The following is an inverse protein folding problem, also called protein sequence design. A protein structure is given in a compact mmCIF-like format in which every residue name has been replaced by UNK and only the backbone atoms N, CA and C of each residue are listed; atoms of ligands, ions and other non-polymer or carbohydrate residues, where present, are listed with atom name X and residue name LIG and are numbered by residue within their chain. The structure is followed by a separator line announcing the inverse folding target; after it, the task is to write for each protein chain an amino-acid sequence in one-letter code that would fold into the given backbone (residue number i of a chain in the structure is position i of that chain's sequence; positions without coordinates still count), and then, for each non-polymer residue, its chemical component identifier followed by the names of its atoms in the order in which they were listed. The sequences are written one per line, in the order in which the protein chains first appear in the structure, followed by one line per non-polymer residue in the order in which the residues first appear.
data_IF_786966433469
#
_entry.id   IF_786966433469
#
_cell.length_a   1.000
_cell.length_b   1.000
_cell.length_c   1.000
_cell.angle_alpha   90.00
_cell.angle_beta   90.00
_cell.angle_gamma   90.00
#
_symmetry.space_group_name_H-M   'P 1'
#
loop_
_entity.id
_entity.type
_entity.pdbx_description
1 polymer ?
#
# COMPACT_ATOMS: atom_id res chain seq x y z
N UNK A 1 -18.23 0.27 24.39
CA UNK A 1 -16.78 -0.31 24.71
C UNK A 1 -15.69 0.61 23.82
N UNK A 2 -16.04 0.57 22.71
CA UNK A 2 -15.45 1.37 21.79
C UNK A 2 -14.64 1.95 22.31
N UNK A 3 -14.87 2.96 23.04
CA UNK A 3 -13.98 3.86 23.61
C UNK A 3 -13.55 4.19 24.46
N UNK A 4 -13.27 2.63 25.37
CA UNK A 4 -12.68 2.41 26.34
C UNK A 4 -11.30 1.86 25.78
N UNK A 5 -11.54 1.09 24.88
CA UNK A 5 -10.06 0.19 24.07
C UNK A 5 -9.69 1.43 23.27
N UNK A 6 -10.04 2.24 22.70
CA UNK A 6 -9.15 3.39 22.36
C UNK A 6 -8.08 4.13 23.54
N UNK A 7 -8.95 4.44 24.22
CA UNK A 7 -8.19 5.40 25.52
C UNK A 7 -7.44 4.63 26.24
N UNK A 8 -7.71 2.85 26.53
CA UNK A 8 -6.75 2.18 27.04
C UNK A 8 -5.68 1.57 25.82
N UNK A 9 -5.70 1.78 24.49
CA UNK A 9 -4.34 1.67 24.23
C UNK A 9 -3.67 2.86 24.32
N UNK A 10 -4.25 4.00 24.35
CA UNK A 10 -3.32 5.25 24.22
C UNK A 10 -2.68 5.20 25.80
N UNK A 11 -3.16 5.23 26.65
CA UNK A 11 -2.48 4.82 28.10
C UNK A 11 -1.48 4.04 28.38
N UNK A 12 -1.75 2.76 27.64
CA UNK A 12 -0.92 2.22 27.13
C UNK A 12 0.08 2.87 26.45
N UNK A 13 0.06 2.82 25.44
CA UNK A 13 1.36 3.82 24.91
C UNK A 13 2.05 4.59 25.59
N UNK A 14 1.30 5.16 26.18
CA UNK A 14 1.99 6.45 27.34
C UNK A 14 3.26 5.34 28.66
N UNK A 15 2.58 4.34 28.97
CA UNK A 15 3.04 3.48 29.88
C UNK A 15 4.15 2.75 29.66
N UNK A 16 4.47 2.38 28.21
CA UNK A 16 5.61 1.28 27.32
C UNK A 16 6.69 1.89 28.12
N UNK A 17 6.91 3.02 28.11
CA UNK A 17 8.85 3.46 28.57
C UNK A 17 9.04 2.88 29.75
N UNK A 18 7.74 2.58 31.02
CA UNK A 18 8.19 2.57 32.24
C UNK A 18 7.83 0.73 32.81
N UNK A 19 7.48 0.06 31.74
CA UNK A 19 7.41 -1.49 31.45
C UNK A 19 8.48 -2.28 31.71
N UNK A 20 8.70 -3.47 32.29
CA UNK A 20 9.86 -4.60 32.68
C UNK A 20 9.77 -5.35 31.31
N UNK A 21 10.57 -5.78 31.03
CA UNK A 21 10.77 -6.60 29.39
C UNK A 21 10.08 -7.84 29.13
N UNK A 22 9.65 -8.57 30.64
CA UNK A 22 8.60 -9.40 30.44
C UNK A 22 7.43 -9.06 30.77
N UNK A 23 7.02 -7.81 31.46
CA UNK A 23 5.21 -7.42 31.04
C UNK A 23 5.38 -7.12 30.04
N UNK A 24 5.89 -6.32 29.02
CA UNK A 24 5.90 -6.02 27.44
C UNK A 24 6.04 -7.36 26.75
N UNK A 25 6.69 -8.35 27.04
CA UNK A 25 6.19 -9.42 26.32
C UNK A 25 5.03 -9.78 26.16
N UNK A 26 4.10 -10.06 27.96
CA UNK A 26 2.75 -10.38 28.74
C UNK A 26 1.84 -9.60 27.63
N UNK A 27 2.25 -8.68 27.32
CA UNK A 27 1.23 -7.15 26.74
C UNK A 27 1.32 -7.36 25.40
N UNK A 28 2.47 -7.80 24.98
CA UNK A 28 2.55 -8.50 23.30
C UNK A 28 1.87 -9.39 22.86
N UNK A 29 1.48 -10.65 23.57
CA UNK A 29 0.70 -11.38 24.03
C UNK A 29 -0.47 -11.06 23.26
N UNK A 30 -1.32 -10.51 24.49
CA UNK A 30 -2.36 -9.83 24.66
C UNK A 30 -3.08 -9.11 23.38
N UNK A 31 -1.89 -8.35 22.71
CA UNK A 31 -2.30 -7.35 21.45
C UNK A 31 -3.08 -7.83 20.26
N UNK A 32 -4.14 -7.93 19.71
CA UNK A 32 -4.25 -8.38 19.14
C UNK A 32 -4.64 -7.31 17.56
N UNK A 33 -4.37 -8.10 16.53
CA UNK A 33 -4.18 -7.78 15.34
C UNK A 33 -5.70 -7.74 14.43
N UNK A 34 -6.33 -8.30 14.26
CA UNK A 34 -7.96 -7.76 13.58
C UNK A 34 -8.68 -7.14 14.52
N UNK A 35 -8.39 -5.54 14.63
CA UNK A 35 -9.05 -4.69 15.33
C UNK A 35 -9.58 -3.74 14.74
N UNK A 36 -10.86 -3.04 14.59
CA UNK A 36 -11.21 -2.68 13.84
C UNK A 36 -10.05 -1.07 13.44
N UNK A 37 -10.05 -0.02 11.92
CA UNK A 37 -9.39 0.83 11.39
C UNK A 37 -8.71 1.63 12.32
N UNK A 38 -9.45 1.95 13.31
CA UNK A 38 -9.06 3.55 14.25
C UNK A 38 -8.59 2.68 15.37
N UNK A 39 -8.09 1.91 15.54
CA UNK A 39 -7.56 0.77 16.83
C UNK A 39 -5.80 0.44 16.46
N UNK A 40 -6.25 -0.28 15.30
CA UNK A 40 -4.65 -0.82 14.67
C UNK A 40 -3.94 0.28 14.22
N UNK A 41 -4.39 1.53 13.73
CA UNK A 41 -3.59 2.50 14.18
C UNK A 41 -2.32 2.37 15.68
N UNK A 42 -2.76 2.53 17.01
CA UNK A 42 -1.99 2.80 18.02
C UNK A 42 -1.47 1.00 18.05
N UNK A 43 -2.16 0.11 17.81
CA UNK A 43 -1.81 -1.16 17.99
C UNK A 43 -0.75 -1.22 17.06
N UNK A 44 -0.03 -0.64 16.08
CA UNK A 44 0.79 -0.25 15.14
C UNK A 44 1.96 0.39 15.55
N UNK A 45 1.81 1.54 16.65
CA UNK A 45 2.70 2.57 16.60
C UNK A 45 3.14 1.88 17.95
N UNK A 46 2.34 1.35 19.01
CA UNK A 46 3.00 0.09 20.15
C UNK A 46 3.56 -1.04 19.61
N UNK A 47 3.41 -1.53 18.69
CA UNK A 47 4.21 -2.89 18.06
C UNK A 47 6.06 -2.16 17.62
N UNK A 48 5.48 -0.92 17.06
CA UNK A 48 6.66 -0.07 16.31
C UNK A 48 7.45 -0.11 17.57
N UNK A 49 7.17 0.55 18.51
CA UNK A 49 7.98 0.77 19.96
C UNK A 49 8.45 -0.23 20.44
N UNK A 50 7.82 -1.68 20.74
CA UNK A 50 8.35 -2.58 21.08
C UNK A 50 9.47 -3.17 20.31
N UNK A 51 8.88 -3.26 18.47
CA UNK A 51 10.13 -3.51 17.96
C UNK A 51 11.81 -2.64 18.35
N UNK A 52 11.47 -1.74 18.39
CA UNK A 52 12.76 -0.37 18.46
C UNK A 52 13.24 -1.09 19.84
N UNK A 53 12.09 -0.97 20.69
CA UNK A 53 12.86 -0.97 22.14
C UNK A 53 13.45 -2.95 22.25
N UNK A 54 13.69 -3.58 21.69
CA UNK A 54 13.46 -5.32 21.54
C UNK A 54 15.26 -4.92 20.97
N UNK A 55 14.98 -4.67 19.65
CA UNK A 55 15.94 -4.35 18.63
C UNK A 55 17.55 -3.86 19.47
N UNK A 56 17.07 -2.49 20.09
CA UNK A 56 18.14 -1.83 20.70
C UNK A 56 18.52 -2.67 22.45
N UNK A 57 17.65 -3.55 22.70
CA UNK A 57 17.61 -4.52 23.72
C UNK A 57 19.00 -5.22 23.44
N UNK A 58 18.33 -6.43 22.39
CA UNK A 58 19.37 -7.45 21.77
C UNK A 58 20.51 -6.91 21.39
N UNK A 59 20.70 -5.68 21.14
CA UNK A 59 21.90 -5.09 20.61
C UNK A 59 23.27 -4.67 21.70
N UNK A 60 22.46 -4.52 22.92
CA UNK A 60 23.29 -4.36 24.25
C UNK A 60 23.69 -5.81 24.81
N UNK A 61 22.78 -7.04 24.67
CA UNK A 61 23.08 -8.07 25.34
C UNK A 61 23.58 -8.89 24.41
N UNK A 62 23.48 -8.57 22.88
CA UNK A 62 24.81 -9.93 22.74
C UNK A 62 26.31 -9.27 22.80
N UNK A 63 26.58 -8.76 24.01
CA UNK A 63 27.42 -8.22 24.32
C UNK A 63 27.99 -9.20 26.04
N UNK A 64 26.40 -9.94 26.27
CA UNK A 64 26.64 -10.26 27.62
C UNK A 64 25.31 -11.20 27.54
N UNK A 65 25.81 -12.67 26.79
CA UNK A 65 25.00 -13.77 26.35
C UNK A 65 23.17 -13.65 26.60
N UNK A 66 23.12 -14.13 25.34
CA UNK A 66 21.50 -13.88 24.92
C UNK A 66 20.34 -14.66 25.90
N UNK A 67 19.25 -14.50 25.98
CA UNK A 67 18.30 -14.73 27.21
C UNK A 67 17.15 -15.46 26.28
N UNK A 68 16.61 -16.68 26.20
CA UNK A 68 16.00 -17.31 25.33
C UNK A 68 14.23 -16.35 25.02
N UNK A 69 14.04 -15.99 26.50
CA UNK A 69 12.27 -14.60 26.08
C UNK A 69 12.71 -13.92 25.29
N UNK A 70 14.03 -13.21 24.94
CA UNK A 70 14.35 -11.98 24.30
C UNK A 70 13.84 -12.48 22.53
N UNK A 71 14.72 -13.41 22.34
CA UNK A 71 14.29 -14.06 21.08
C UNK A 71 13.05 -14.39 20.80
N UNK A 72 12.46 -14.74 21.55
CA UNK A 72 10.54 -14.98 21.53
C UNK A 72 10.05 -14.10 21.47
N UNK A 73 10.29 -13.17 22.12
CA UNK A 73 9.50 -11.68 22.29
C UNK A 73 9.60 -11.16 20.71
N UNK A 74 11.54 -10.81 20.85
CA UNK A 74 11.69 -10.52 18.70
C UNK A 74 10.76 -10.87 18.12
N UNK A 75 10.87 -12.01 17.84
CA UNK A 75 9.85 -13.44 16.76
C UNK A 75 8.21 -12.62 16.87
N UNK A 76 7.87 -12.74 18.34
CA UNK A 76 6.43 -12.31 18.28
C UNK A 76 5.79 -11.08 17.89
N UNK A 77 6.87 -9.83 18.20
CA UNK A 77 6.34 -8.80 17.52
C UNK A 77 6.83 -8.41 16.12
N UNK A 78 7.91 -8.77 15.71
CA UNK A 78 8.29 -8.98 14.06
C UNK A 78 7.06 -9.79 13.47
N UNK A 79 6.43 -10.90 13.63
CA UNK A 79 5.52 -11.66 13.07
C UNK A 79 4.46 -10.77 12.64
N UNK A 80 3.88 -10.21 14.15
CA UNK A 80 2.81 -9.52 14.03
C UNK A 80 2.84 -7.96 13.66
N UNK A 81 4.12 -7.46 13.17
CA UNK A 81 4.18 -6.11 12.26
C UNK A 81 4.49 -6.81 11.22
N UNK A 82 4.73 -7.82 10.45
CA UNK A 82 4.25 -7.94 9.17
C UNK A 82 2.99 -8.73 8.75
N UNK A 83 2.31 -9.25 9.73
CA UNK A 83 0.83 -9.29 9.97
C UNK A 83 -0.09 -8.05 9.32
N UNK A 84 0.49 -6.67 10.18
CA UNK A 84 -0.18 -5.35 9.74
C UNK A 84 0.74 -5.13 8.64
N UNK A 85 1.67 -5.75 7.82
CA UNK A 85 1.53 -4.97 6.50
C UNK A 85 0.51 -5.83 5.18
N UNK A 86 -0.05 -6.51 5.82
CA UNK A 86 -1.18 -7.42 4.91
C UNK A 86 -2.16 -6.69 5.26
N UNK A 87 -2.17 -5.56 5.83
CA UNK A 87 -3.81 -4.57 6.55
C UNK A 87 -4.52 -4.18 5.08
N UNK A 88 -5.32 -3.26 5.50
CA UNK A 88 -6.06 -2.03 4.75
C UNK A 88 -4.71 -0.54 4.69
N UNK A 89 -5.22 0.00 3.45
CA UNK A 89 -4.57 0.70 2.94
C UNK A 89 -3.69 1.92 3.88
N UNK A 90 -4.38 2.55 4.98
CA UNK A 90 -3.58 3.36 5.88
C UNK A 90 -2.34 2.68 6.54
N UNK A 91 -2.85 1.57 7.04
CA UNK A 91 -2.22 1.27 8.55
C UNK A 91 -0.76 0.38 7.53
N UNK A 92 -0.89 -0.31 6.02
CA UNK A 92 0.07 -0.92 5.34
C UNK A 92 1.17 -0.08 5.19
N UNK A 93 0.63 1.83 4.42
CA UNK A 93 1.48 2.54 4.18
C UNK A 93 2.10 2.95 5.28
N UNK A 94 1.75 3.40 6.68
CA UNK A 94 2.56 3.47 8.09
C UNK A 94 3.81 2.32 8.44
N UNK A 95 3.32 1.25 8.15
CA UNK A 95 4.21 0.33 8.68
C UNK A 95 4.99 -0.17 7.53
N UNK A 96 4.69 -0.09 6.21
CA UNK A 96 5.56 0.03 5.25
C UNK A 96 7.22 1.27 5.25
N UNK A 97 6.42 2.34 5.80
CA UNK A 97 7.50 3.35 6.18
C UNK A 97 8.41 3.49 6.98
N UNK A 98 7.62 2.70 8.04
CA UNK A 98 8.77 2.04 9.41
C UNK A 98 9.47 1.36 8.50
N UNK A 99 9.21 -0.03 8.20
CA UNK A 99 9.81 -0.78 7.77
C UNK A 99 11.07 -0.52 6.63
N UNK A 100 11.01 0.94 5.52
CA UNK A 100 11.60 1.30 4.44
C UNK A 100 12.78 2.28 5.42
N UNK A 101 12.41 2.67 7.06
CA UNK A 101 13.60 3.46 7.32
C UNK A 101 14.74 3.08 7.19
N UNK A 102 16.03 3.81 7.24
CA UNK A 102 17.75 3.62 6.75
C UNK A 102 18.26 3.32 8.30
N UNK A 103 17.90 3.07 9.30
CA UNK A 103 18.22 2.46 10.36
C UNK A 103 18.37 0.42 10.27
N UNK A 104 16.93 0.47 9.45
CA UNK A 104 16.48 -1.18 9.23
C UNK A 104 16.86 -1.52 8.41
N UNK A 105 16.92 -1.03 6.93
CA UNK A 105 16.42 -1.18 5.97
C UNK A 105 18.06 -0.70 5.35
N UNK A 106 19.23 -1.45 4.93
CA UNK A 106 19.91 -0.80 4.37
C UNK A 106 19.60 -0.01 2.73
N UNK A 107 20.61 0.63 2.55
CA UNK A 107 20.24 1.42 1.13
C UNK A 107 21.22 0.49 -0.24
N UNK A 108 22.00 -0.17 0.26
CA UNK A 108 22.93 -0.90 -0.84
C UNK A 108 21.55 -2.18 -1.26
N UNK A 109 21.22 -1.77 -2.40
CA UNK A 109 19.95 -3.05 -2.95
C UNK A 109 20.54 -4.30 -2.89
N UNK A 110 22.00 -5.15 -2.43
CA UNK A 110 21.99 -6.37 -1.93
C UNK A 110 21.75 -6.46 -0.61
N UNK A 111 22.67 -6.04 0.38
CA UNK A 111 22.15 -5.49 1.79
C UNK A 111 20.37 -5.80 1.71
N UNK A 112 19.77 -4.72 1.02
CA UNK A 112 18.05 -5.16 1.37
C UNK A 112 17.73 -6.06 0.66
N UNK A 113 18.40 -7.00 0.03
CA UNK A 113 17.34 -8.03 0.13
C UNK A 113 18.00 -9.17 0.67
N UNK A 114 19.13 -9.25 1.31
CA UNK A 114 18.95 -10.10 2.69
C UNK A 114 18.37 -10.03 3.32
N UNK A 115 18.53 -8.55 3.78
CA UNK A 115 17.56 -8.77 5.22
C UNK A 115 16.08 -8.80 4.74
N UNK A 116 15.42 -8.54 3.86
CA UNK A 116 13.87 -8.98 3.02
C UNK A 116 14.11 -10.66 2.90
N UNK A 117 14.65 -11.50 2.83
CA UNK A 117 14.68 -13.13 2.95
C UNK A 117 14.77 -13.15 4.43
N UNK A 118 15.89 -12.87 5.11
CA UNK A 118 16.20 -12.94 6.68
C UNK A 118 15.45 -12.48 7.86
N UNK A 119 14.99 -11.65 7.86
CA UNK A 119 14.16 -11.10 8.67
C UNK A 119 12.72 -10.20 8.46
N UNK A 120 11.88 -10.45 7.11
CA UNK A 120 10.50 -9.95 6.69
C UNK A 120 10.28 -11.31 6.24
N UNK A 121 10.46 -12.42 6.03
CA UNK A 121 9.52 -13.64 5.60
C UNK A 121 9.05 -14.12 7.07
N UNK A 122 7.91 -14.49 6.65
CA UNK A 122 7.28 -15.14 7.92
C UNK A 122 5.78 -16.27 7.25
N UNK A 123 5.48 -17.02 7.80
CA UNK A 123 4.77 -18.36 7.11
C UNK A 123 3.52 -17.95 7.08
N UNK A 124 3.25 -16.83 8.41
CA UNK A 124 2.01 -16.27 8.27
C UNK A 124 1.33 -15.18 7.39
N UNK A 125 2.35 -14.63 6.67
CA UNK A 125 2.06 -13.55 5.44
C UNK A 125 2.73 -13.97 4.00
N UNK A 126 2.87 -15.03 3.68
CA UNK A 126 3.25 -15.97 2.57
C UNK A 126 2.73 -15.34 1.45
N UNK A 127 1.18 -15.04 1.24
CA UNK A 127 0.66 -14.66 0.58
C UNK A 127 0.81 -13.50 0.00
N UNK A 128 1.28 -12.84 1.06
CA UNK A 128 1.74 -11.15 0.28
C UNK A 128 3.50 -10.94 0.50
N UNK A 129 4.10 -11.87 0.35
CA UNK A 129 5.57 -11.82 0.76
C UNK A 129 6.38 -10.77 -0.27
N UNK A 130 5.79 -11.64 -1.67
CA UNK A 130 6.22 -11.12 -3.08
C UNK A 130 6.04 -9.57 -3.30
N UNK A 131 5.05 -9.53 -2.87
CA UNK A 131 4.21 -8.61 -3.02
C UNK A 131 4.84 -7.15 -2.21
N UNK A 132 4.75 -7.42 -1.07
CA UNK A 132 5.61 -6.46 -0.19
C UNK A 132 7.13 -6.19 -0.25
N UNK A 133 7.87 -7.43 -0.60
CA UNK A 133 9.26 -7.87 -1.00
C UNK A 133 9.83 -6.73 -2.07
N UNK A 134 8.94 -7.29 -3.21
CA UNK A 134 9.17 -6.26 -4.91
C UNK A 134 9.21 -4.69 -4.53
N UNK A 135 7.67 -4.51 -3.59
CA UNK A 135 7.94 -3.26 -3.13
C UNK A 135 8.79 -2.28 -2.70
N UNK A 136 9.61 -2.86 -1.86
CA UNK A 136 10.50 -2.59 -0.86
C UNK A 136 11.52 -2.53 -1.70
N UNK A 137 12.07 -3.15 -2.82
CA UNK A 137 13.37 -3.35 -3.46
C UNK A 137 13.05 -1.73 -4.41
N UNK A 138 11.83 -2.05 -4.94
CA UNK A 138 11.86 -0.77 -6.33
C UNK A 138 11.14 0.67 -5.50
N UNK A 139 11.27 0.55 -3.97
CA UNK A 139 11.02 1.79 -3.40
C UNK A 139 12.25 2.87 -3.39
N UNK A 140 13.24 2.57 -3.72
CA UNK A 140 14.39 2.98 -3.89
C UNK A 140 14.47 3.62 -5.23
N UNK A 141 13.94 2.89 -6.09
CA UNK A 141 14.24 3.44 -7.61
C UNK A 141 14.15 5.22 -7.62
N UNK A 142 13.40 5.84 -6.91
CA UNK A 142 13.09 6.95 -7.14
C UNK A 142 14.14 8.35 -6.33
N UNK A 143 15.24 6.85 -5.61
CA UNK A 143 16.08 7.57 -5.06
C UNK A 143 17.46 8.21 -6.37
N UNK A 144 17.29 7.28 -7.45
CA UNK A 144 18.47 7.39 -8.38
C UNK A 144 18.01 8.75 -9.19
N UNK A 145 19.26 9.39 -9.28
CA UNK A 145 19.44 10.42 -9.89
C UNK A 145 18.94 10.42 -11.88
N UNK A 146 18.65 9.14 -11.84
CA UNK A 146 18.28 8.66 -13.52
C UNK A 146 16.58 8.43 -13.56
N UNK A 147 16.07 8.49 -12.30
CA UNK A 147 14.78 7.44 -12.12
C UNK A 147 13.79 8.39 -13.22
N UNK A 148 13.92 9.97 -13.44
CA UNK A 148 13.68 11.21 -14.02
C UNK A 148 14.09 11.02 -15.15
N UNK A 149 14.82 10.80 -15.57
CA UNK A 149 15.71 10.45 -17.10
C UNK A 149 14.74 9.18 -18.28
N UNK A 150 14.57 10.11 -19.65
CA UNK A 150 13.73 8.93 -19.75
C UNK A 150 14.92 7.97 -20.46
N UNK A 151 14.10 6.73 -20.69
CA UNK A 151 15.21 5.40 -21.11
C UNK A 151 15.82 5.61 -22.18
N UNK A 152 14.54 6.19 -23.58
CA UNK A 152 15.55 6.61 -24.64
C UNK A 152 15.49 8.08 -24.99
N UNK A 153 16.60 9.11 -25.55
CA UNK A 153 16.92 10.31 -26.02
C UNK A 153 15.95 10.53 -26.80
N UNK A 154 15.75 10.04 -27.78
CA UNK A 154 14.94 10.63 -29.16
C UNK A 154 13.57 9.46 -29.51
N UNK A 155 12.07 9.84 -29.64
CA UNK A 155 11.55 9.28 -29.76
C UNK A 155 11.35 8.67 -31.31
N UNK A 156 10.54 7.24 -31.43
CA UNK A 156 10.63 6.79 -32.88
C UNK A 156 9.98 7.71 -34.58
N UNK A 157 9.60 8.60 -33.80
CA UNK A 157 8.79 9.56 -34.76
C UNK A 157 8.88 10.89 -34.04
N UNK A 158 8.56 11.97 -35.04
CA UNK A 158 8.50 13.41 -34.88
C UNK A 158 6.97 13.50 -34.98
N UNK A 159 6.48 13.12 -33.53
CA UNK A 159 5.00 13.39 -33.16
C UNK A 159 5.05 13.79 -31.81
N UNK A 160 3.73 15.22 -31.90
CA UNK A 160 3.19 15.72 -30.39
C UNK A 160 2.75 14.45 -29.71
N UNK A 161 3.25 14.16 -28.51
CA UNK A 161 2.46 13.60 -27.43
C UNK A 161 1.61 14.59 -26.56
N UNK A 162 0.39 13.72 -26.20
CA UNK A 162 -0.27 14.36 -25.27
C UNK A 162 -0.48 13.74 -23.75
N UNK A 163 -0.65 14.23 -22.66
CA UNK A 163 -1.10 13.71 -21.85
C UNK A 163 -2.77 13.21 -21.48
N UNK A 164 -2.68 11.91 -21.64
CA UNK A 164 -4.46 10.90 -21.90
C UNK A 164 -4.31 10.57 -20.30
N UNK A 165 -5.19 11.26 -19.67
CA UNK A 165 -5.72 11.15 -18.42
C UNK A 165 -6.52 9.82 -18.54
N UNK A 166 -6.20 8.86 -18.15
CA UNK A 166 -6.84 7.30 -17.95
C UNK A 166 -8.16 7.84 -16.85
N UNK A 167 -9.45 7.64 -17.19
CA UNK A 167 -10.22 7.80 -16.04
C UNK A 167 -10.45 6.37 -15.08
N UNK A 168 -9.69 6.15 -14.42
CA UNK A 168 -9.84 5.03 -12.94
C UNK A 168 -11.14 4.76 -12.47
N UNK A 169 -12.27 5.28 -13.10
CA UNK A 169 -13.64 5.22 -12.44
C UNK A 169 -14.62 4.03 -13.08
N UNK A 170 -13.84 3.13 -13.96
CA UNK A 170 -14.90 2.14 -14.42
C UNK A 170 -15.66 1.59 -13.21
N UNK A 171 -15.34 1.61 -12.01
CA UNK A 171 -16.46 0.26 -10.79
C UNK A 171 -17.37 1.03 -10.35
N UNK A 172 -17.56 3.33 -10.90
CA UNK A 172 -18.34 3.68 -10.77
C UNK A 172 -19.31 3.63 -11.71
N UNK A 173 -19.25 3.69 -13.23
CA UNK A 173 -19.62 3.64 -14.42
C UNK A 173 -20.28 2.25 -14.52
N UNK A 174 -19.81 1.21 -13.99
CA UNK A 174 -20.52 -0.40 -13.83
C UNK A 174 -21.65 -0.59 -12.58
N UNK A 175 -21.52 0.19 -11.53
CA UNK A 175 -22.76 0.33 -10.60
C UNK A 175 -23.59 1.21 -11.17
N UNK A 176 -23.09 2.09 -12.06
CA UNK A 176 -24.26 2.88 -12.42
C UNK A 176 -25.49 2.04 -13.42
N UNK A 177 -24.85 1.28 -14.43
CA UNK A 177 -24.97 0.50 -15.43
C UNK A 177 -25.85 -0.51 -14.82
N UNK A 178 -25.84 -1.32 -13.72
CA UNK A 178 -26.20 -2.70 -12.87
C UNK A 178 -27.52 -1.80 -11.85
N UNK A 179 -27.20 -0.50 -11.67
CA UNK A 179 -28.65 0.18 -10.63
C UNK A 179 -29.78 0.79 -11.11
N UNK A 180 -30.69 -0.07 -11.14
CA UNK A 180 -32.64 -0.17 -12.21
C UNK A 180 -32.42 1.58 -11.76
N UNK A 181 -33.11 1.95 -12.91
CA UNK A 181 -33.37 3.40 -13.27
C UNK A 181 -34.25 4.16 -12.05
N UNK A 182 -35.34 3.41 -11.58
CA UNK A 182 -35.68 4.21 -10.59
C UNK A 182 -35.01 4.56 -9.42
N UNK A 183 -33.95 3.74 -9.31
CA UNK A 183 -33.14 3.96 -8.11
C UNK A 183 -31.90 5.12 -8.30
N UNK A 184 -31.98 5.48 -9.43
CA UNK A 184 -31.13 7.00 -10.03
C UNK A 184 -32.39 8.28 -10.03
N UNK A 185 -33.49 7.91 -9.77
CA UNK A 185 -34.41 8.98 -9.98
C UNK A 185 -34.96 9.54 -8.04
N UNK A 186 -34.80 8.13 -7.79
CA UNK A 186 -34.78 8.66 -5.79
C UNK A 186 -33.65 9.22 -5.24
N UNK A 187 -32.71 9.64 -5.97
CA UNK A 187 -31.62 10.46 -5.68
C UNK A 187 -31.38 11.49 -5.51
N UNK A 188 -32.18 12.20 -7.06
CA UNK A 188 -31.85 13.10 -7.50
C UNK A 188 -33.13 14.08 -6.68
N UNK A 189 -34.13 13.94 -6.32
CA UNK A 189 -35.11 14.22 -5.19
C UNK A 189 -34.59 14.24 -3.94
N UNK A 190 -33.85 14.12 -3.04
CA UNK A 190 -33.67 14.63 -1.84
C UNK A 190 -31.65 15.34 -1.56
N UNK A 191 -31.91 16.74 -2.28
CA UNK A 191 -31.34 17.58 -2.02
C UNK A 191 -31.33 18.61 -2.81
N UNK A 192 -32.06 19.95 -3.06
CA UNK A 192 -31.70 21.27 -3.96
C UNK A 192 -30.59 22.20 -3.75
N UNK A 193 -29.86 21.58 -3.51
CA UNK A 193 -28.85 22.45 -2.88
C UNK A 193 -26.69 22.57 -2.79
N UNK A 194 -26.73 20.92 -3.95
CA UNK A 194 -25.39 20.55 -4.04
C UNK A 194 -25.14 20.31 -5.64
N UNK A 195 -25.42 22.02 -6.02
CA UNK A 195 -24.92 21.83 -7.80
C UNK A 195 -23.71 21.46 -7.81
N UNK A 196 -23.24 20.13 -7.73
CA UNK A 196 -21.99 19.39 -8.57
C UNK A 196 -22.32 18.62 -9.85
N UNK A 197 -22.17 19.75 -11.11
CA UNK A 197 -22.06 18.88 -12.50
C UNK A 197 -21.84 17.68 -12.84
N UNK A 198 -23.08 16.90 -12.16
CA UNK A 198 -23.40 15.36 -12.96
C UNK A 198 -23.39 16.22 -14.71
N UNK A 199 -22.38 16.39 -15.31
CA UNK A 199 -22.53 16.03 -17.31
C UNK A 199 -23.04 14.95 -17.16
N UNK A 200 -24.17 14.40 -17.67
CA UNK A 200 -25.17 13.90 -18.57
C UNK A 200 -24.05 13.70 -20.13
N UNK A 201 -22.84 12.93 -19.82
CA UNK A 201 -22.28 12.69 -20.97
C UNK A 201 -23.00 11.72 -21.35
N UNK A 202 -24.04 11.86 -22.37
CA UNK A 202 -24.74 11.30 -23.72
C UNK A 202 -23.69 10.71 -24.41
N UNK A 203 -24.17 9.06 -23.86
CA UNK A 203 -24.38 7.87 -24.88
C UNK A 203 -23.35 8.08 -26.24
N UNK A 204 -22.24 8.03 -26.10
CA UNK A 204 -21.66 7.54 -27.44
C UNK A 204 -21.42 6.03 -27.77
N UNK A 205 -22.03 5.05 -28.05
CA UNK A 205 -21.44 3.55 -27.98
C UNK A 205 -20.02 3.99 -28.76
N UNK A 206 -18.73 3.42 -28.12
CA UNK A 206 -17.62 2.97 -29.27
C UNK A 206 -17.26 2.38 -30.15
N UNK A 207 -17.85 2.95 -31.29
CA UNK A 207 -17.15 1.95 -32.12
C UNK A 207 -16.16 2.34 -32.64
N UNK A 208 -15.91 1.08 -33.26
CA UNK A 208 -14.54 0.79 -33.13
C UNK A 208 -14.45 0.42 -35.08
N UNK A 209 -14.02 1.96 -35.18
CA UNK A 209 -14.00 1.47 -36.72
C UNK A 209 -12.54 0.71 -37.32
N UNK A 210 -12.44 -0.54 -37.54
CA UNK A 210 -11.28 -0.97 -38.33
C UNK A 210 -10.69 -0.10 -39.12
N UNK A 211 -9.11 0.26 -38.72
CA UNK A 211 -8.41 0.84 -40.14
C UNK A 211 -8.60 0.18 -41.36
N UNK A 212 -8.86 0.70 -42.01
CA UNK A 212 -8.96 0.40 -43.42
C UNK A 212 -7.60 0.85 -44.46
N UNK A 213 -6.50 0.13 -45.05
CA UNK A 213 -5.39 0.54 -45.43
C UNK A 213 -5.96 1.26 -46.74
N UNK A 214 -5.69 2.50 -47.23
CA UNK A 214 -6.12 2.90 -48.02
C UNK A 214 -5.06 1.78 -49.55
N UNK A 215 -6.13 1.38 -50.27
CA UNK A 215 -5.75 0.86 -51.72
C UNK A 215 -6.12 1.84 -53.14
N UNK A 216 -5.74 2.69 -53.33
CA UNK A 216 -5.96 3.83 -54.80
C UNK A 216 -5.44 2.62 -55.70
N UNK A 217 -6.19 1.68 -55.96
CA UNK A 217 -5.84 1.33 -57.70
C UNK A 217 -7.01 2.21 -58.30
N UNK A 218 -7.11 2.68 -58.54
CA UNK A 218 -7.76 3.36 -59.97
C UNK A 218 -7.25 2.91 -61.47
N UNK A 219 -7.67 2.02 -61.77
CA UNK A 219 -7.64 1.74 -62.96
C UNK A 219 -9.12 2.64 -63.81
N UNK A 220 -9.17 3.69 -64.50
CA UNK A 220 -10.35 4.09 -65.30
C UNK A 220 -9.87 3.70 -66.76
N UNK A 221 -9.90 2.74 -67.58
CA UNK A 221 -10.53 2.68 -68.92
C UNK A 221 -11.55 3.08 -69.62
N UNK A 222 -11.64 3.21 -70.64
CA UNK A 222 -12.22 3.56 -72.13
C UNK A 222 -13.51 5.09 -71.78
N UNK A 223 -13.89 6.01 -72.31
CA UNK A 223 -14.85 6.14 -73.09
C UNK A 223 -14.35 7.40 -73.52
N UNK A 224 -14.04 7.22 -74.96
CA UNK A 224 -14.52 8.55 -76.20
C UNK A 224 -13.54 9.56 -76.42
#
# INVERSE_FOLDING_TARGET
DFGIRGVALRLLHKLLPKLTHEQLYEIAQILYVDCPNEYQMWTLEIYKWMYDYITNYLTKEIKTSITPLSEIFYHHVRVQLLQLLSSKNDIRVNCRNFWCDSKRLSISSHHRLMVLVDQLYSIKTENEYLNYCTNFLLERTPHNPDYNHLIFENPLDKCLFQEFPLACNWRQRHHTYMTPLFTLQSQSIIDPSISTTTNLITMDPIQFIQTLSDNNNNNNADQQ
#
